data_IF_863104602924
#
_entry.id   IF_863104602924
#
_cell.length_a   1.000
_cell.length_b   1.000
_cell.length_c   1.000
_cell.angle_alpha   90.00
_cell.angle_beta   90.00
_cell.angle_gamma   90.00
#
_symmetry.space_group_name_H-M   'P 1'
#
loop_
_entity.id
_entity.type
_entity.pdbx_description
1 polymer ?
#
# COMPACT_ATOMS: atom_id res chain seq x y z
N UNK A 1 -18.25 9.30 25.44
CA UNK A 1 -17.11 10.56 25.68
C UNK A 1 -16.37 9.69 24.90
N UNK A 2 -14.93 9.79 24.42
CA UNK A 2 -14.04 8.64 24.40
C UNK A 2 -13.42 8.53 25.40
N UNK A 3 -12.53 7.94 25.61
CA UNK A 3 -11.26 7.38 26.96
C UNK A 3 -10.39 8.78 26.09
N UNK A 4 -9.12 8.96 27.07
CA UNK A 4 -8.06 9.75 27.13
C UNK A 4 -7.21 9.10 26.39
N UNK A 5 -7.25 7.87 26.04
CA UNK A 5 -6.28 6.59 25.29
C UNK A 5 -7.03 6.88 23.76
N UNK A 6 -8.02 6.08 23.78
CA UNK A 6 -8.85 6.66 22.76
C UNK A 6 -8.40 8.13 21.69
N UNK A 7 -8.67 8.89 22.43
CA UNK A 7 -8.22 10.26 22.00
C UNK A 7 -6.96 10.54 21.93
N UNK A 8 -6.05 10.06 22.49
CA UNK A 8 -4.59 10.30 22.05
C UNK A 8 -3.87 9.20 20.76
N UNK A 9 -4.44 8.05 21.00
CA UNK A 9 -4.39 7.07 19.46
C UNK A 9 -5.18 8.20 18.37
N UNK A 10 -6.39 8.43 18.47
CA UNK A 10 -6.44 9.43 16.98
C UNK A 10 -5.77 10.16 17.16
N UNK A 11 -5.43 10.91 17.72
CA UNK A 11 -4.63 11.93 17.31
C UNK A 11 -3.24 12.23 16.70
N UNK A 12 -2.96 10.99 17.06
CA UNK A 12 -1.64 10.16 16.85
C UNK A 12 -1.57 9.64 15.18
N UNK A 13 -2.43 8.92 14.62
CA UNK A 13 -2.97 8.42 13.53
C UNK A 13 -3.12 9.64 12.76
N UNK A 14 -4.35 10.66 12.86
CA UNK A 14 -4.26 12.02 12.32
C UNK A 14 -2.94 12.86 11.79
N UNK A 15 -1.73 12.98 12.99
CA UNK A 15 -0.35 13.35 13.07
C UNK A 15 0.10 12.26 11.81
N UNK A 16 0.08 10.85 11.96
CA UNK A 16 0.78 10.40 10.90
C UNK A 16 0.03 10.67 9.26
N UNK A 17 -1.39 10.57 9.43
CA UNK A 17 -2.10 11.03 8.16
C UNK A 17 -1.35 12.57 7.51
N UNK A 18 -0.98 13.29 7.93
CA UNK A 18 -0.52 14.42 7.76
C UNK A 18 0.57 13.86 7.23
N UNK A 19 1.51 13.64 7.69
CA UNK A 19 2.75 13.56 7.36
C UNK A 19 2.47 12.44 5.30
N UNK A 20 1.82 11.54 5.99
CA UNK A 20 1.03 10.45 4.41
C UNK A 20 0.94 11.51 3.57
N UNK A 21 -0.27 12.28 3.68
CA UNK A 21 -0.71 13.62 2.81
C UNK A 21 0.52 14.06 1.94
N UNK A 22 1.52 14.54 3.07
CA UNK A 22 2.80 15.73 2.25
C UNK A 22 3.39 14.44 1.80
N UNK A 23 3.53 13.30 2.19
CA UNK A 23 5.03 12.48 1.29
C UNK A 23 4.28 12.53 -0.41
N UNK A 24 2.94 11.91 -0.22
CA UNK A 24 2.21 12.19 -1.15
C UNK A 24 1.83 13.10 -2.54
N UNK A 25 2.01 14.85 -1.80
CA UNK A 25 2.09 15.55 -2.37
C UNK A 25 3.83 15.79 -2.60
N UNK A 26 4.24 15.43 -2.14
CA UNK A 26 6.17 15.48 -2.49
C UNK A 26 6.33 14.31 -4.14
N UNK A 27 5.28 12.97 -3.81
CA UNK A 27 5.92 12.18 -4.77
C UNK A 27 5.36 12.60 -6.11
N UNK A 28 4.13 13.29 -6.01
CA UNK A 28 3.08 13.83 -7.14
C UNK A 28 4.15 14.80 -7.90
N UNK A 29 4.99 15.87 -6.90
CA UNK A 29 5.40 16.92 -7.48
C UNK A 29 6.67 16.16 -8.23
N UNK A 30 7.35 16.07 -8.10
CA UNK A 30 8.41 14.91 -8.48
C UNK A 30 7.91 13.83 -9.55
N UNK A 31 7.38 12.89 -9.78
CA UNK A 31 6.40 12.64 -10.51
C UNK A 31 5.80 13.29 -11.83
N UNK A 32 5.80 14.52 -11.59
CA UNK A 32 4.80 15.43 -12.58
C UNK A 32 6.58 15.66 -13.48
N UNK A 33 7.52 16.27 -12.37
CA UNK A 33 8.59 16.69 -12.92
C UNK A 33 9.26 15.83 -13.68
N UNK A 34 9.31 14.36 -13.26
CA UNK A 34 9.66 13.48 -14.02
C UNK A 34 8.89 13.06 -15.75
N UNK A 35 7.92 12.97 -15.26
CA UNK A 35 6.93 13.40 -16.97
C UNK A 35 7.71 14.61 -17.86
N UNK A 36 7.57 15.40 -17.14
CA UNK A 36 8.04 16.59 -18.09
C UNK A 36 9.39 16.42 -18.88
N UNK A 37 10.63 15.63 -18.11
CA UNK A 37 12.05 15.37 -18.77
C UNK A 37 11.61 13.67 -19.29
N UNK A 38 10.96 13.22 -19.57
CA UNK A 38 10.52 11.94 -20.49
C UNK A 38 10.82 10.98 -19.72
N UNK A 39 10.78 10.98 -18.14
CA UNK A 39 11.59 9.98 -17.67
C UNK A 39 10.08 8.61 -17.09
N UNK A 40 9.88 8.12 -17.83
CA UNK A 40 8.82 7.52 -17.27
C UNK A 40 8.58 6.22 -16.16
N UNK A 41 10.34 6.01 -16.13
CA UNK A 41 11.30 5.08 -14.91
C UNK A 41 10.63 5.61 -13.85
N UNK A 42 10.84 6.73 -13.80
CA UNK A 42 11.14 7.93 -12.49
C UNK A 42 9.41 7.99 -12.01
N UNK A 43 8.60 8.34 -13.10
CA UNK A 43 7.23 8.03 -12.63
C UNK A 43 6.65 7.12 -11.89
N UNK A 44 6.89 5.42 -12.61
CA UNK A 44 6.92 4.78 -12.63
C UNK A 44 6.58 4.35 -10.56
N UNK A 45 8.16 4.48 -10.39
CA UNK A 45 8.46 4.72 -8.94
C UNK A 45 7.96 5.62 -8.06
N UNK A 46 7.49 6.96 -8.91
CA UNK A 46 6.58 7.54 -8.18
C UNK A 46 5.32 6.95 -7.59
N UNK A 47 4.82 6.44 -8.76
CA UNK A 47 3.48 5.99 -8.38
C UNK A 47 3.02 5.14 -7.68
N UNK A 48 4.32 4.30 -7.88
CA UNK A 48 4.46 2.99 -6.39
C UNK A 48 4.25 3.51 -5.43
N UNK A 49 5.11 4.52 -4.71
CA UNK A 49 5.63 5.06 -3.61
C UNK A 49 4.08 5.51 -3.24
N UNK A 50 3.16 6.52 -4.17
CA UNK A 50 1.90 7.48 -3.83
C UNK A 50 0.77 5.85 -3.22
N UNK A 51 1.00 5.13 -4.45
CA UNK A 51 -0.07 3.47 -3.67
C UNK A 51 0.45 3.35 -2.43
N UNK A 52 1.70 2.91 -2.44
CA UNK A 52 1.77 2.63 -0.77
C UNK A 52 1.46 3.67 0.55
N UNK A 53 1.51 4.72 -0.07
CA UNK A 53 1.62 5.45 0.96
C UNK A 53 -0.33 6.27 1.24
N UNK A 54 -1.21 5.88 -0.11
CA UNK A 54 -2.41 5.84 0.03
C UNK A 54 -3.28 4.70 0.76
N UNK A 55 -2.40 3.71 0.64
CA UNK A 55 -2.91 1.79 1.47
C UNK A 55 -2.73 2.25 3.29
N UNK A 56 -1.74 3.14 3.20
CA UNK A 56 -1.45 3.81 4.76
C UNK A 56 -1.87 4.55 5.07
N UNK A 57 -2.46 5.10 4.41
CA UNK A 57 -3.56 6.25 4.80
C UNK A 57 -4.66 5.67 4.62
N UNK A 58 -5.48 5.22 3.69
CA UNK A 58 -6.43 4.53 4.10
C UNK A 58 -7.12 3.53 5.48
N UNK A 59 -5.89 2.63 5.92
CA UNK A 59 -5.64 1.93 7.00
C UNK A 59 -5.72 2.66 8.00
N UNK A 60 -5.08 4.03 8.10
CA UNK A 60 -5.41 4.74 9.55
C UNK A 60 -6.88 5.82 9.62
N UNK A 61 -7.34 5.81 8.49
CA UNK A 61 -8.61 6.29 8.98
C UNK A 61 -9.18 5.19 8.83
N UNK A 62 -10.00 3.60 8.59
CA UNK A 62 -10.02 2.74 9.40
C UNK A 62 -10.14 2.63 10.12
N UNK A 63 -8.49 2.73 11.23
CA UNK A 63 -8.50 2.65 12.57
C UNK A 63 -8.49 4.17 13.32
N UNK A 64 -9.16 4.54 13.07
CA UNK A 64 -9.56 6.29 13.52
C UNK A 64 -11.02 5.68 13.30
N UNK A 65 -11.76 5.63 12.45
CA UNK A 65 -13.41 4.78 12.30
C UNK A 65 -13.67 4.01 14.17
N UNK A 66 -12.50 2.77 13.84
CA UNK A 66 -12.37 1.90 14.80
C UNK A 66 -12.87 2.82 16.33
N UNK A 67 -11.46 3.68 16.35
CA UNK A 67 -11.40 3.76 17.67
C UNK A 67 -12.81 5.11 18.57
N UNK A 68 -13.36 5.61 17.13
CA UNK A 68 -14.37 6.20 17.38
C UNK A 68 -15.98 5.79 17.47
N UNK A 69 -15.67 4.35 17.09
CA UNK A 69 -17.00 3.59 17.51
C UNK A 69 -17.39 3.23 18.75
N UNK A 70 -18.72 3.14 19.30
CA UNK A 70 -18.92 3.11 20.49
C UNK A 70 -18.84 1.30 20.67
N UNK A 71 -18.33 0.64 21.28
CA UNK A 71 -18.56 -1.02 21.02
C UNK A 71 -19.47 -1.61 21.55
N UNK A 72 -20.71 -1.01 21.56
CA UNK A 72 -22.28 -1.58 21.65
C UNK A 72 -22.68 -0.79 20.06
N UNK A 73 -21.72 -0.80 18.97
CA UNK A 73 -21.71 -0.25 17.65
C UNK A 73 -21.43 -1.12 16.70
N UNK A 74 -22.15 -2.75 17.03
CA UNK A 74 -21.71 -4.07 15.87
C UNK A 74 -21.61 -3.65 14.62
N UNK A 75 -22.47 -2.93 14.45
CA UNK A 75 -22.98 -2.81 12.87
C UNK A 75 -22.12 -2.01 12.31
N UNK A 76 -21.86 -0.89 13.03
CA UNK A 76 -20.25 -0.14 12.48
C UNK A 76 -19.04 -0.71 12.49
N UNK A 77 -18.68 -1.47 14.07
CA UNK A 77 -17.19 -2.09 13.83
C UNK A 77 -17.51 -3.00 12.98
N UNK A 78 -18.24 -3.65 12.54
CA UNK A 78 -18.66 -5.31 11.29
C UNK A 78 -18.29 -4.39 9.76
N UNK A 79 -18.91 -3.24 9.95
CA UNK A 79 -18.79 -2.26 8.28
C UNK A 79 -17.37 -2.31 8.47
N UNK A 80 -16.36 -1.00 9.65
CA UNK A 80 -15.01 -1.00 9.58
C UNK A 80 -14.34 -1.97 9.36
N UNK A 81 -14.84 -3.29 9.85
CA UNK A 81 -13.93 -4.69 9.59
C UNK A 81 -13.84 -5.46 8.24
N UNK A 82 -15.15 -5.17 7.79
CA UNK A 82 -15.24 -5.18 6.15
C UNK A 82 -14.48 -4.68 5.11
N UNK A 83 -14.45 -3.62 5.12
CA UNK A 83 -13.99 -2.26 4.66
C UNK A 83 -12.12 -2.72 4.84
N UNK A 84 -11.46 -2.98 6.12
CA UNK A 84 -10.58 -3.18 6.13
C UNK A 84 -10.25 -4.19 5.63
N UNK A 85 -10.67 -5.26 5.88
CA UNK A 85 -10.60 -6.94 5.18
C UNK A 85 -10.19 -6.56 3.67
N UNK A 86 -11.38 -5.53 3.45
CA UNK A 86 -11.13 -5.80 1.85
C UNK A 86 -10.38 -4.85 1.37
N UNK A 87 -9.77 -4.03 1.95
CA UNK A 87 -8.32 -2.84 1.75
C UNK A 87 -7.04 -4.05 2.08
N UNK A 88 -7.27 -4.58 2.83
CA UNK A 88 -5.62 -5.69 2.66
C UNK A 88 -5.84 -6.67 1.49
N UNK A 89 -6.93 -7.08 1.35
CA UNK A 89 -6.87 -8.30 0.30
C UNK A 89 -6.47 -7.20 -1.10
N UNK A 90 -7.13 -6.05 -1.47
CA UNK A 90 -6.63 -5.72 -2.67
C UNK A 90 -5.19 -5.43 -2.88
N UNK A 91 -4.64 -4.88 -1.49
CA UNK A 91 -3.34 -3.81 -1.59
C UNK A 91 -2.40 -5.04 -1.21
N UNK A 92 -2.43 -6.41 -0.97
CA UNK A 92 -1.46 -7.14 -0.71
C UNK A 92 -1.48 -7.87 -2.16
N UNK A 93 -2.74 -8.45 -2.76
CA UNK A 93 -2.69 -8.68 -4.11
C UNK A 93 -2.10 -8.14 -5.08
N UNK A 94 -2.69 -6.79 -4.91
CA UNK A 94 -1.35 -5.85 -6.09
C UNK A 94 0.03 -5.64 -5.95
N UNK A 95 0.36 -5.69 -4.24
CA UNK A 95 2.00 -5.58 -4.00
C UNK A 95 2.64 -6.70 -4.48
N UNK A 96 1.93 -7.86 -4.31
CA UNK A 96 2.19 -8.93 -4.69
C UNK A 96 2.51 -9.22 -6.31
N UNK A 97 1.11 -8.42 -6.81
CA UNK A 97 1.45 -8.81 -8.39
C UNK A 97 2.06 -7.59 -9.42
N UNK A 98 1.49 -6.64 -8.71
CA UNK A 98 1.63 -5.47 -9.44
C UNK A 98 2.97 -4.63 -8.96
N UNK A 99 2.73 -4.25 -7.92
CA UNK A 99 3.92 -3.62 -7.37
C UNK A 99 5.57 -3.61 -8.01
N UNK A 100 5.89 -4.62 -8.36
CA UNK A 100 6.99 -4.86 -8.24
C UNK A 100 7.19 -5.66 -9.55
N UNK A 101 6.54 -5.49 -11.09
CA UNK A 101 6.37 -5.90 -12.03
C UNK A 101 7.94 -5.98 -12.59
N UNK A 102 8.04 -6.73 -13.83
CA UNK A 102 9.56 -6.92 -14.50
C UNK A 102 10.29 -5.54 -14.84
N UNK A 103 9.37 -4.41 -15.65
CA UNK A 103 9.48 -3.31 -15.82
C UNK A 103 10.09 -1.98 -14.57
N UNK A 104 9.18 -2.42 -13.57
CA UNK A 104 9.65 -1.71 -12.14
C UNK A 104 11.35 -2.48 -11.68
N UNK A 105 11.22 -3.43 -11.88
CA UNK A 105 12.51 -4.34 -10.99
C UNK A 105 13.25 -3.77 -12.07
N UNK A 106 13.52 -4.04 -12.98
CA UNK A 106 14.71 -3.70 -14.06
C UNK A 106 15.12 -1.93 -13.84
N UNK A 107 13.79 -0.99 -13.36
CA UNK A 107 13.78 0.31 -13.60
C UNK A 107 15.14 0.64 -12.23
N UNK A 108 14.18 0.03 -11.21
CA UNK A 108 15.07 -0.11 -9.39
C UNK A 108 16.75 -0.62 -9.83
N UNK A 109 16.67 -1.70 -10.69
CA UNK A 109 18.06 -2.13 -11.02
C UNK A 109 19.00 -1.58 -11.26
N UNK A 110 18.55 -1.05 -12.08
CA UNK A 110 19.31 0.83 -13.33
C UNK A 110 20.06 1.77 -12.38
N UNK A 111 18.82 1.62 -11.51
CA UNK A 111 19.04 3.02 -10.60
C UNK A 111 20.22 2.50 -9.59
N UNK A 112 19.67 0.85 -9.01
CA UNK A 112 20.62 0.92 -7.61
C UNK A 112 20.61 -0.90 -7.62
N UNK A 113 21.76 -1.21 -8.14
CA UNK A 113 22.27 -3.04 -8.99
C UNK A 113 22.17 -3.63 -7.35
N UNK A 114 22.20 -2.85 -6.42
CA UNK A 114 22.46 -3.62 -4.85
C UNK A 114 20.99 -3.91 -4.46
N UNK A 115 20.19 -3.26 -4.95
CA UNK A 115 18.90 -3.70 -4.32
C UNK A 115 18.24 -4.66 -4.54
N UNK A 116 18.36 -5.81 -5.71
CA UNK A 116 18.28 -7.29 -6.06
C UNK A 116 17.82 -8.02 -4.44
N UNK A 117 18.50 -8.13 -3.28
CA UNK A 117 18.12 -8.66 -2.46
C UNK A 117 17.50 -8.14 -1.41
N UNK A 118 16.98 -6.81 -1.67
CA UNK A 118 15.77 -6.16 -0.74
C UNK A 118 14.22 -6.16 -1.59
N UNK A 119 14.90 -6.14 -3.12
CA UNK A 119 13.87 -6.55 -3.87
C UNK A 119 12.80 -7.70 -3.36
N UNK A 120 13.70 -8.85 -3.70
CA UNK A 120 13.44 -10.28 -3.14
C UNK A 120 12.89 -10.22 -2.24
N UNK A 121 13.45 -9.89 -0.68
CA UNK A 121 13.28 -10.14 0.32
C UNK A 121 11.90 -9.64 0.71
N UNK A 122 11.32 -8.16 -0.20
CA UNK A 122 10.28 -7.16 0.25
C UNK A 122 9.05 -8.44 -0.74
N UNK A 123 9.47 -8.63 -2.26
CA UNK A 123 8.51 -9.95 -2.58
C UNK A 123 8.45 -11.03 -1.61
N UNK A 124 9.15 -12.01 -1.04
CA UNK A 124 9.00 -13.15 -0.29
C UNK A 124 7.99 -12.66 0.86
N UNK A 125 8.03 -11.53 1.51
CA UNK A 125 7.21 -10.83 3.02
C UNK A 125 5.79 -10.80 2.12
N UNK A 126 5.53 -10.25 0.89
CA UNK A 126 4.49 -10.14 0.93
C UNK A 126 3.32 -11.23 0.32
N UNK A 127 4.06 -12.45 -0.33
CA UNK A 127 4.09 -13.82 -0.78
C UNK A 127 3.71 -14.62 0.14
N UNK A 128 4.58 -14.74 1.47
CA UNK A 128 4.19 -15.13 2.52
C UNK A 128 2.90 -14.62 3.89
N UNK A 129 3.10 -13.48 3.46
CA UNK A 129 1.16 -12.95 4.10
C UNK A 129 0.00 -13.14 3.27
N UNK A 130 0.73 -13.16 1.82
CA UNK A 130 -0.59 -13.77 1.00
C UNK A 130 -0.81 -15.08 0.97
N UNK A 131 0.27 -16.26 1.54
CA UNK A 131 -0.16 -17.44 1.44
C UNK A 131 -1.06 -17.74 3.02
N UNK A 132 -0.60 -16.92 3.85
CA UNK A 132 -1.26 -17.02 5.35
C UNK A 132 -2.79 -16.69 5.18
N UNK A 133 -2.72 -15.41 4.50
CA UNK A 133 -4.19 -14.73 5.07
C UNK A 133 -5.10 -14.51 3.70
N UNK A 134 -4.73 -15.03 2.44
CA UNK A 134 -4.98 -14.86 1.19
C UNK A 134 -6.37 -14.96 0.78
N UNK A 135 -6.49 -16.15 2.00
CA UNK A 135 -7.35 -16.94 1.73
C UNK A 135 -8.75 -16.65 2.51
N UNK A 136 -8.68 -16.25 3.49
CA UNK A 136 -9.52 -15.56 4.92
C UNK A 136 -9.72 -13.99 4.33
N UNK A 137 -8.81 -13.49 3.75
CA UNK A 137 -9.75 -12.02 3.26
C UNK A 137 -10.10 -11.78 2.23
N UNK A 138 -10.18 -12.95 1.20
CA UNK A 138 -11.12 -13.57 0.17
C UNK A 138 -12.61 -13.37 0.67
N UNK A 139 -12.87 -14.78 1.76
CA UNK A 139 -13.68 -14.65 2.14
C UNK A 139 -14.75 -13.61 2.55
N UNK A 140 -13.52 -12.25 3.84
CA UNK A 140 -13.93 -11.22 3.77
C UNK A 140 -14.41 -9.98 3.04
N UNK A 141 -13.68 -10.13 2.33
CA UNK A 141 -13.61 -9.09 0.90
C UNK A 141 -15.02 -9.13 0.28
N UNK A 142 -15.18 -10.68 -0.07
CA UNK A 142 -16.78 -11.20 -0.75
C UNK A 142 -17.86 -10.59 0.17
N UNK A 143 -17.71 -10.90 1.23
CA UNK A 143 -18.93 -10.51 2.07
C UNK A 143 -19.09 -8.90 2.21
N UNK A 144 -18.06 -7.99 2.02
CA UNK A 144 -18.50 -7.02 2.07
C UNK A 144 -19.60 -6.01 1.15
N UNK A 145 -19.72 -6.25 0.24
CA UNK A 145 -20.49 -5.09 -0.05
C UNK A 145 -21.98 -6.71 -0.59
N UNK A 146 -23.18 -6.43 -0.98
CA UNK A 146 -24.19 -7.44 -1.35
C UNK A 146 -24.14 -7.14 -2.79
N UNK A 147 -23.25 -6.76 -3.45
CA UNK A 147 -23.42 -7.36 -4.76
C UNK A 147 -21.89 -7.95 -5.30
N UNK A 148 -20.80 -8.64 -4.60
CA UNK A 148 -19.83 -9.69 -4.72
C UNK A 148 -20.13 -10.71 -5.11
N UNK A 149 -21.25 -11.40 -4.34
CA UNK A 149 -21.35 -12.50 -4.11
C UNK A 149 -22.88 -13.15 -4.38
N UNK A 150 -23.74 -13.91 -4.96
CA UNK A 150 -25.13 -14.16 -4.68
C UNK A 150 -25.54 -14.97 -3.50
N UNK A 151 -24.90 -15.81 -2.72
CA UNK A 151 -25.41 -16.13 -1.55
C UNK A 151 -24.99 -14.89 -0.74
N UNK A 152 -27.06 -14.59 -0.23
CA UNK A 152 -27.19 -13.48 0.86
C UNK A 152 -26.99 -14.16 2.10
N UNK A 153 -27.10 -15.69 2.42
CA UNK A 153 -27.29 -16.01 3.62
C UNK A 153 -25.62 -16.18 3.88
N UNK A 154 -24.65 -16.74 3.04
CA UNK A 154 -22.95 -16.47 3.45
C UNK A 154 -22.47 -14.56 3.73
N UNK A 155 -22.78 -14.09 2.85
CA UNK A 155 -22.94 -12.63 3.52
C UNK A 155 -23.40 -12.07 4.68
N UNK A 156 -24.70 -12.65 4.78
CA UNK A 156 -25.39 -12.24 6.46
C UNK A 156 -24.63 -12.65 7.67
N UNK A 157 -24.12 -13.86 7.34
CA UNK A 157 -23.13 -14.69 8.33
C UNK A 157 -21.69 -14.16 8.71
N UNK A 158 -21.16 -13.84 7.59
CA UNK A 158 -19.61 -12.77 7.50
C UNK A 158 -19.70 -11.28 8.26
N UNK A 159 -21.03 -10.95 7.95
CA UNK A 159 -21.24 -9.75 8.47
C UNK A 159 -21.91 -9.45 10.00
N UNK A 160 -22.01 -10.43 10.36
CA UNK A 160 -22.52 -11.06 11.64
C UNK A 160 -21.67 -11.30 13.20
N UNK A 161 -20.54 -12.12 11.99
CA UNK A 161 -19.42 -13.21 12.71
C UNK A 161 -17.85 -12.12 12.47
N UNK A 162 -17.71 -11.32 11.67
CA UNK A 162 -16.38 -10.43 11.46
C UNK A 162 -16.04 -9.93 12.62
N UNK A 163 -14.93 -10.24 13.07
CA UNK A 163 -14.12 -9.62 14.24
C UNK A 163 -13.27 -8.60 13.66
N UNK A 164 -13.38 -7.23 14.43
CA UNK A 164 -12.73 -6.09 13.92
C UNK A 164 -10.97 -6.47 14.67
N UNK A 165 -11.03 -7.39 15.57
CA UNK A 165 -9.77 -7.64 16.14
C UNK A 165 -8.79 -8.31 15.82
N UNK A 166 -9.18 -9.63 14.60
CA UNK A 166 -8.68 -10.09 14.23
C UNK A 166 -8.53 -9.38 12.81
N UNK A 167 -8.97 -8.73 12.64
CA UNK A 167 -8.43 -8.36 11.09
C UNK A 167 -7.95 -7.27 11.31
N UNK A 168 -7.63 -6.01 12.85
CA UNK A 168 -6.53 -5.94 13.11
C UNK A 168 -5.28 -6.23 13.54
N UNK A 169 -5.65 -7.12 13.88
CA UNK A 169 -4.30 -8.47 13.94
C UNK A 169 -3.64 -9.05 12.73
N UNK A 170 -4.42 -9.14 11.60
CA UNK A 170 -3.94 -9.55 10.07
C UNK A 170 -3.55 -8.15 9.38
N UNK A 171 -3.84 -6.88 9.81
CA UNK A 171 -3.23 -5.72 9.48
C UNK A 171 -2.32 -4.99 9.85
N UNK A 172 -1.65 -5.62 11.17
CA UNK A 172 -0.61 -5.60 11.97
C UNK A 172 0.50 -7.03 11.72
N UNK A 173 0.29 -7.79 11.22
CA UNK A 173 0.77 -8.67 10.41
C UNK A 173 1.29 -7.82 9.03
N UNK A 174 0.42 -7.36 8.05
CA UNK A 174 0.74 -6.82 7.40
C UNK A 174 1.58 -5.70 7.29
N UNK A 175 1.77 -4.70 8.46
CA UNK A 175 2.64 -3.39 8.13
C UNK A 175 3.82 -3.70 8.34
N UNK A 176 4.58 -4.83 8.27
CA UNK A 176 5.89 -5.21 8.35
C UNK A 176 5.93 -4.96 6.80
N UNK A 177 4.90 -5.55 5.60
CA UNK A 177 5.39 -5.17 4.37
C UNK A 177 5.43 -3.47 4.00
N UNK A 178 4.88 -2.55 4.06
CA UNK A 178 5.04 -1.19 3.82
C UNK A 178 6.46 -0.55 4.73
N UNK A 179 6.23 -0.67 5.86
CA UNK A 179 7.66 -0.56 6.72
C UNK A 179 8.95 -1.47 6.08
N UNK A 180 9.17 -2.18 5.11
CA UNK A 180 10.42 -2.70 4.58
C UNK A 180 10.22 -1.98 3.21
N UNK A 181 8.97 -1.79 2.28
CA UNK A 181 9.05 -0.87 1.36
C UNK A 181 9.05 -0.01 1.03
N UNK A 182 8.53 1.53 2.01
CA UNK A 182 8.71 2.83 2.06
C UNK A 182 9.93 2.94 2.30
N UNK A 183 10.92 2.61 3.01
CA UNK A 183 12.44 3.08 3.24
C UNK A 183 13.13 2.40 1.44
N UNK A 184 12.99 1.29 1.57
CA UNK A 184 13.24 1.03 0.27
C UNK A 184 13.18 1.82 -0.84
N UNK A 185 11.63 2.29 -0.70
CA UNK A 185 11.16 3.25 -2.34
C UNK A 185 12.57 4.76 -2.27
N UNK A 186 12.20 5.02 -0.67
CA UNK A 186 12.73 6.30 -0.22
C UNK A 186 13.97 6.25 -0.70
N UNK A 187 14.97 5.24 -0.65
CA UNK A 187 16.29 4.92 -1.08
C UNK A 187 16.87 5.24 -2.25
N UNK A 188 15.87 4.14 -3.01
CA UNK A 188 16.05 4.70 -4.70
C UNK A 188 15.65 5.33 -5.18
N UNK A 189 14.90 6.18 -4.67
CA UNK A 189 14.55 7.58 -5.31
C UNK A 189 15.43 9.09 -4.82
N UNK A 190 15.95 8.51 -3.39
CA UNK A 190 17.39 9.54 -3.22
C UNK A 190 18.37 9.11 -4.26
N UNK A 191 18.85 7.90 -5.12
CA UNK A 191 19.70 7.89 -5.89
C UNK A 191 19.50 8.82 -7.39
N UNK A 192 18.49 9.08 -7.48
CA UNK A 192 17.97 9.64 -8.43
C UNK A 192 17.82 11.19 -8.94
N UNK A 193 18.64 11.91 -7.62
CA UNK A 193 18.84 13.51 -7.29
C UNK A 193 20.04 13.68 -7.92
N UNK A 194 20.93 12.80 -8.15
CA UNK A 194 22.22 13.18 -7.88
C UNK A 194 22.32 13.11 -10.25
N UNK A 195 23.60 13.64 -10.07
CA UNK A 195 23.98 13.57 -11.82
C UNK A 195 24.30 12.53 -12.47
N UNK A 196 24.55 11.92 -11.29
CA UNK A 196 25.04 10.03 -12.13
C UNK A 196 23.65 9.50 -12.55
N UNK A 197 22.80 9.78 -11.37
CA UNK A 197 21.01 8.69 -10.87
C UNK A 197 19.97 9.55 -12.54
N UNK A 198 20.87 10.95 -12.66
CA UNK A 198 19.80 11.27 -13.52
C UNK A 198 20.49 11.19 -15.02
N UNK A 199 21.69 10.67 -15.42
CA UNK A 199 22.65 10.19 -16.31
C UNK A 199 22.29 8.85 -17.00
N UNK A 200 21.97 8.47 -16.31
CA UNK A 200 21.32 6.40 -15.83
C UNK A 200 20.17 6.43 -16.80
N UNK A 201 19.18 7.33 -15.80
CA UNK A 201 17.96 7.28 -16.31
C UNK A 201 18.01 7.57 -18.00
N UNK A 202 18.63 8.53 -17.99
CA UNK A 202 18.57 9.41 -19.51
C UNK A 202 19.15 8.66 -20.29
N UNK A 203 20.08 7.82 -19.96
CA UNK A 203 21.01 6.87 -20.57
C UNK A 203 20.14 5.46 -21.25
N UNK A 204 19.15 5.58 -20.38
CA UNK A 204 18.40 4.77 -21.03
C UNK A 204 17.39 4.76 -21.76
N UNK A 205 16.65 5.89 -21.42
CA UNK A 205 15.70 6.31 -22.41
C UNK A 205 16.38 6.50 -23.70
N UNK A 206 17.37 6.97 -23.78
CA UNK A 206 18.45 7.22 -25.28
C UNK A 206 18.29 5.88 -25.67
N UNK A 207 18.75 5.08 -24.62
CA UNK A 207 18.62 3.73 -25.48
C UNK A 207 17.56 2.74 -26.01
N UNK A 208 16.43 2.99 -25.42
CA UNK A 208 15.02 2.79 -25.77
C UNK A 208 14.50 3.88 -27.29
N UNK A 209 14.74 4.79 -27.14
CA UNK A 209 14.11 5.55 -28.09
C UNK A 209 15.44 5.40 -29.66
N UNK A 210 16.39 4.34 -29.20
CA UNK A 210 17.37 4.28 -30.71
C UNK A 210 16.79 2.91 -31.26
N UNK A 211 15.80 2.88 -31.65
CA UNK A 211 14.91 1.50 -32.22
C UNK A 211 13.50 2.30 -33.29
N UNK A 212 13.84 2.96 -33.79
CA UNK A 212 13.14 3.62 -34.73
C UNK A 212 13.74 3.90 -36.16
N UNK A 213 13.42 3.26 -37.10
CA UNK A 213 13.32 2.69 -38.43
C UNK A 213 12.49 1.69 -38.49
#
# INVERSE_FOLDING_TARGET
>A
MLSPEREALIANELRVGKVIDATIETCRMESARAARLGSDDIVRIHNLAIYVCLSERDQGLLKIEALRADESDHARLSLVARQWATLLYEVAGDIRQKAFTMPIRETILAIDPGAQFELNEINSLAQQFWHRRGQELKRWRNAACAHRDFDALLQLHVVQEIDLLAVMDIAGEFADVPRRVVPFLTNVLAKTVGLDGALRVLGRASRLGGVET
#
